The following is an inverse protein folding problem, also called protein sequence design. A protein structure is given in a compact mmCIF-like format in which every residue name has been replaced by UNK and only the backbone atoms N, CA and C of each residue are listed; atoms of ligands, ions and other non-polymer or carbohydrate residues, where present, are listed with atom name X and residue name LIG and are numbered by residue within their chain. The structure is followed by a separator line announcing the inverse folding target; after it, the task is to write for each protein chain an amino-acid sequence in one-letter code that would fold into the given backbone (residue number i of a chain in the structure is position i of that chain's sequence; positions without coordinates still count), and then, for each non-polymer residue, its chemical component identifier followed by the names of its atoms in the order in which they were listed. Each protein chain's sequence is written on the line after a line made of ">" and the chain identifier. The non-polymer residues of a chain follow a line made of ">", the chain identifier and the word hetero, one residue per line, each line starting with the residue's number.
data_IF_769466463174
#
_entry.id   IF_769466463174
#
_cell.length_a   1.000
_cell.length_b   1.000
_cell.length_c   1.000
_cell.angle_alpha   90.00
_cell.angle_beta   90.00
_cell.angle_gamma   90.00
#
_symmetry.space_group_name_H-M   'P 1'
#
loop_
_entity.id
_entity.type
_entity.pdbx_description
1 polymer ?
#
# COMPACT_ATOMS: atom_id res chain seq x y z
N UNK A 1 -15.30 -5.90 -1.12
CA UNK A 1 -15.90 -7.11 -2.43
C UNK A 1 -14.24 -7.44 -3.12
N UNK A 2 -14.06 -8.67 -3.33
CA UNK A 2 -12.93 -8.62 -4.35
C UNK A 2 -12.91 -8.62 -5.77
N UNK A 3 -14.18 -8.70 -6.22
CA UNK A 3 -14.25 -8.57 -7.70
C UNK A 3 -14.11 -6.56 -7.70
N UNK A 4 -14.28 -5.85 -7.08
CA UNK A 4 -14.23 -4.58 -7.44
C UNK A 4 -12.63 -4.49 -7.61
N UNK A 5 -11.69 -4.73 -7.14
CA UNK A 5 -10.25 -4.94 -7.61
C UNK A 5 -10.01 -5.06 -8.89
N UNK A 6 -10.23 -6.43 -9.33
CA UNK A 6 -9.92 -6.47 -10.42
C UNK A 6 -10.50 -5.61 -11.94
N UNK A 7 -11.82 -5.25 -11.73
CA UNK A 7 -12.21 -4.52 -12.43
C UNK A 7 -11.40 -2.86 -12.54
N UNK A 8 -10.99 -2.49 -11.42
CA UNK A 8 -10.30 -1.34 -11.35
C UNK A 8 -8.84 -1.44 -11.71
N UNK A 9 -7.98 -2.66 -11.22
CA UNK A 9 -7.03 -2.48 -11.89
C UNK A 9 -6.12 -2.90 -13.26
N UNK A 10 -7.35 -3.67 -13.68
CA UNK A 10 -8.05 -4.38 -15.37
C UNK A 10 -7.62 -2.40 -15.41
N UNK A 11 -8.53 -2.14 -15.65
CA UNK A 11 -8.57 -0.07 -16.16
C UNK A 11 -7.35 0.77 -15.69
N UNK A 12 -6.92 0.82 -14.86
CA UNK A 12 -5.04 1.07 -14.29
C UNK A 12 -4.51 0.55 -15.64
N UNK A 13 -4.37 -0.82 -16.00
CA UNK A 13 -3.82 -1.56 -16.88
C UNK A 13 -4.03 -1.11 -18.20
N UNK A 14 -4.89 -1.18 -18.78
CA UNK A 14 -5.38 -0.66 -19.95
C UNK A 14 -4.90 0.95 -20.01
N UNK A 15 -4.84 1.90 -19.28
CA UNK A 15 -4.87 2.86 -19.12
C UNK A 15 -3.26 3.32 -19.29
N UNK A 16 -2.10 2.06 -18.47
CA UNK A 16 -0.94 2.40 -18.68
C UNK A 16 -0.60 2.15 -20.11
N UNK A 17 -1.64 0.98 -20.35
CA UNK A 17 -0.84 0.20 -22.07
C UNK A 17 -1.60 1.78 -23.05
N UNK A 18 -2.12 1.82 -23.50
CA UNK A 18 -2.87 2.73 -23.98
C UNK A 18 -1.83 4.21 -23.90
N UNK A 19 -1.99 4.90 -23.28
CA UNK A 19 -0.86 5.92 -22.83
C UNK A 19 0.63 6.12 -23.19
N UNK A 20 0.92 4.45 -23.06
CA UNK A 20 1.91 4.32 -23.40
C UNK A 20 2.49 3.93 -24.98
N UNK A 21 1.32 2.96 -25.63
CA UNK A 21 1.28 2.90 -27.11
C UNK A 21 1.26 4.74 -27.96
N UNK A 22 0.05 5.52 -27.09
CA UNK A 22 0.03 6.71 -27.60
C UNK A 22 1.54 7.79 -27.71
N UNK A 23 1.89 7.47 -26.22
CA UNK A 23 3.00 8.30 -26.21
C UNK A 23 4.53 7.77 -27.61
N UNK A 24 4.76 6.73 -27.55
CA UNK A 24 5.32 5.95 -28.25
C UNK A 24 5.34 6.23 -29.76
N UNK A 25 3.90 6.66 -30.12
CA UNK A 25 3.55 7.26 -31.78
C UNK A 25 3.97 9.06 -31.94
N UNK A 26 3.82 9.65 -30.75
CA UNK A 26 3.94 10.85 -31.13
C UNK A 26 5.40 11.28 -30.63
N UNK A 27 6.56 9.95 -30.10
CA UNK A 27 7.72 10.34 -29.68
C UNK A 27 8.24 8.87 -30.66
N UNK A 28 8.27 9.41 -32.15
CA UNK A 28 9.00 8.14 -33.15
C UNK A 28 10.48 8.60 -32.79
N UNK A 29 11.03 9.20 -32.30
CA UNK A 29 12.78 8.88 -32.40
C UNK A 29 13.31 9.16 -30.63
N UNK A 30 12.50 8.91 -29.50
CA UNK A 30 12.55 9.02 -28.66
C UNK A 30 13.87 7.74 -28.24
N UNK A 31 14.99 8.15 -27.30
CA UNK A 31 15.87 7.45 -26.95
C UNK A 31 15.29 6.28 -25.80
N UNK A 32 16.02 5.32 -25.57
CA UNK A 32 15.88 4.44 -24.41
C UNK A 32 15.47 4.69 -23.31
N UNK A 33 16.46 5.60 -23.13
CA UNK A 33 16.14 6.44 -21.83
C UNK A 33 14.79 7.22 -21.74
N UNK A 34 14.37 7.64 -22.43
CA UNK A 34 13.03 8.53 -22.62
C UNK A 34 12.00 7.66 -22.37
N UNK A 35 12.15 6.70 -23.47
CA UNK A 35 11.20 5.33 -23.02
C UNK A 35 11.06 4.81 -21.94
N UNK A 36 12.12 4.69 -21.44
CA UNK A 36 12.41 4.06 -20.22
C UNK A 36 11.84 5.20 -18.90
N UNK A 37 11.68 6.05 -19.00
CA UNK A 37 11.16 7.26 -17.71
C UNK A 37 9.64 7.50 -18.17
N UNK A 38 9.60 7.37 -19.18
CA UNK A 38 8.04 7.17 -19.55
C UNK A 38 7.03 6.00 -19.57
N UNK A 39 7.72 5.24 -19.17
CA UNK A 39 6.85 3.91 -18.66
C UNK A 39 6.91 4.09 -17.50
N UNK A 40 7.59 3.79 -16.69
CA UNK A 40 8.30 3.85 -15.23
C UNK A 40 7.38 4.67 -14.56
N UNK A 41 7.14 6.15 -15.19
CA UNK A 41 6.20 6.98 -14.47
C UNK A 41 4.90 6.86 -14.64
N UNK A 42 4.48 5.52 -16.08
CA UNK A 42 2.95 5.22 -15.64
C UNK A 42 2.97 4.46 -14.73
N UNK A 43 3.92 3.32 -15.04
CA UNK A 43 3.63 2.45 -13.96
C UNK A 43 4.41 2.27 -12.83
N UNK A 44 4.88 3.55 -12.12
CA UNK A 44 4.50 3.80 -11.07
C UNK A 44 3.17 4.51 -10.43
N UNK A 45 2.52 5.28 -11.02
CA UNK A 45 1.17 5.65 -10.74
C UNK A 45 0.71 4.39 -10.57
N UNK A 46 0.51 3.33 -10.93
CA UNK A 46 -0.43 1.99 -11.17
C UNK A 46 0.00 1.46 -10.25
N UNK A 47 0.94 0.71 -9.85
CA UNK A 47 1.45 0.76 -8.40
C UNK A 47 0.91 1.13 -7.75
N UNK A 48 1.40 2.73 -7.16
CA UNK A 48 0.58 3.47 -6.45
C UNK A 48 -0.22 3.01 -5.74
N UNK A 49 -1.20 2.89 -7.02
CA UNK A 49 -2.93 3.06 -6.77
C UNK A 49 -3.15 1.42 -6.40
N UNK A 50 -2.53 0.41 -6.65
CA UNK A 50 -2.46 -0.91 -6.50
C UNK A 50 -2.04 -1.06 -5.00
N UNK A 51 -0.99 -0.61 -4.74
CA UNK A 51 -0.74 -0.44 -3.20
C UNK A 51 -1.21 0.06 -2.01
N UNK A 52 -1.90 1.31 -2.62
CA UNK A 52 -3.12 2.02 -1.51
C UNK A 52 -4.24 1.00 -1.55
N UNK A 53 -4.56 0.45 -2.76
CA UNK A 53 -6.16 -0.50 -2.90
C UNK A 53 -5.62 -1.51 -1.63
N UNK A 54 -4.76 -2.21 -2.00
CA UNK A 54 -4.45 -3.48 -0.75
C UNK A 54 -3.84 -3.07 0.54
N UNK A 55 -3.50 -1.91 1.09
CA UNK A 55 -3.07 -1.76 2.12
C UNK A 55 -4.58 -1.09 2.82
N UNK A 56 -5.19 -0.44 2.14
CA UNK A 56 -6.92 -0.57 2.47
C UNK A 56 -7.30 -1.55 2.80
N UNK A 57 -7.48 -2.33 1.73
CA UNK A 57 -8.34 -3.42 2.10
C UNK A 57 -7.76 -4.78 3.13
N UNK A 58 -6.84 -4.04 3.99
CA UNK A 58 -6.57 -5.14 5.28
C UNK A 58 -7.73 -4.14 6.51
N UNK A 59 -8.14 -5.42 6.97
CA UNK A 59 -9.04 -5.90 7.90
C UNK A 59 -8.26 -4.74 9.61
N UNK A 60 -7.19 -4.58 9.13
CA UNK A 60 -6.01 -3.39 10.12
C UNK A 60 -6.12 -1.92 10.04
N UNK A 61 -6.75 -1.85 8.58
CA UNK A 61 -7.54 0.13 8.14
C UNK A 61 -8.46 0.32 9.18
N UNK A 62 -9.28 -0.38 9.19
CA UNK A 62 -10.33 0.17 10.07
C UNK A 62 -10.67 -0.75 11.69
N UNK A 63 -9.94 -0.04 12.47
CA UNK A 63 -9.99 -1.26 13.64
C UNK A 63 -11.31 -1.43 14.61
N UNK A 64 -12.76 -0.40 14.36
CA UNK A 64 -13.81 -0.18 14.61
C UNK A 64 -15.06 -1.31 13.87
N UNK A 65 -14.83 -1.05 12.52
CA UNK A 65 -15.27 -1.99 11.54
C UNK A 65 -14.62 -3.47 11.05
N UNK A 66 -13.43 -3.53 11.64
CA UNK A 66 -12.86 -5.08 11.57
C UNK A 66 -14.11 -6.03 12.51
N UNK A 67 -14.28 -7.10 12.06
CA UNK A 67 -15.23 -8.22 12.78
C UNK A 67 -13.83 -8.27 13.90
N UNK A 68 -14.29 -9.19 15.12
CA UNK A 68 -13.62 -9.11 16.27
C UNK A 68 -12.60 -10.39 16.02
N UNK A 69 -12.72 -11.51 14.89
CA UNK A 69 -11.46 -12.46 14.98
C UNK A 69 -10.66 -11.50 13.90
N UNK A 70 -10.80 -10.60 13.08
CA UNK A 70 -9.79 -10.35 12.52
C UNK A 70 -9.58 -8.98 13.13
N UNK A 71 -9.58 -8.26 14.13
CA UNK A 71 -9.46 -7.15 14.73
C UNK A 71 -7.78 -7.27 15.26
N UNK A 72 -6.58 -6.33 15.12
CA UNK A 72 -5.61 -6.50 15.39
C UNK A 72 -5.47 -6.44 16.73
N UNK A 73 -3.83 -7.21 17.11
CA UNK A 73 -3.84 -7.11 18.47
C UNK A 73 -2.32 -6.23 19.17
N UNK A 74 -1.60 -6.22 19.64
CA UNK A 74 -0.62 -5.66 19.99
C UNK A 74 0.69 -6.21 19.90
N UNK A 75 1.55 -6.00 19.25
CA UNK A 75 2.23 -6.31 19.09
C UNK A 75 3.74 -7.04 19.95
N UNK A 76 3.48 -6.19 20.81
CA UNK A 76 4.32 -6.45 22.28
C UNK A 76 3.98 -6.98 23.22
N UNK A 77 2.64 -7.11 23.61
CA UNK A 77 2.08 -8.11 24.55
C UNK A 77 0.95 -9.04 24.37
N UNK A 78 0.09 -8.28 23.12
CA UNK A 78 -0.81 -9.81 22.47
C UNK A 78 -2.29 -8.91 22.67
N UNK A 79 -2.07 -8.30 23.61
CA UNK A 79 -3.45 -7.50 24.43
C UNK A 79 -4.23 -6.79 23.10
N UNK A 80 -5.62 -6.70 23.11
CA UNK A 80 -6.64 -5.96 22.53
C UNK A 80 -6.14 -4.03 22.22
N UNK A 81 -6.29 -3.84 20.74
CA UNK A 81 -6.38 -2.64 20.68
C UNK A 81 -7.64 -2.13 20.14
N UNK A 82 -7.73 -0.53 20.58
CA UNK A 82 -8.38 0.20 20.73
C UNK A 82 -8.38 1.77 19.82
N UNK A 83 -8.78 1.59 18.80
CA UNK A 83 -8.86 2.99 18.19
C UNK A 83 -8.95 4.14 18.82
N UNK A 84 -7.76 5.20 18.65
CA UNK A 84 -7.47 5.94 19.53
C UNK A 84 -7.75 7.15 18.59
N UNK A 85 -7.26 7.37 16.82
CA UNK A 85 -7.58 8.21 16.15
C UNK A 85 -7.67 7.92 14.68
N UNK A 86 -8.08 8.23 13.70
CA UNK A 86 -8.06 8.59 12.39
C UNK A 86 -7.49 9.16 11.65
N UNK A 87 -6.30 9.01 10.93
CA UNK A 87 -5.58 10.53 10.24
C UNK A 87 -5.25 9.03 8.97
N UNK A 88 -4.97 10.68 8.11
CA UNK A 88 -4.38 10.38 6.54
C UNK A 88 -3.02 10.66 6.95
N UNK A 89 -2.39 9.37 5.87
CA UNK A 89 -0.46 9.80 6.04
C UNK A 89 -0.42 9.62 4.40
N UNK A 90 0.48 10.54 4.02
CA UNK A 90 1.17 10.83 2.76
C UNK A 90 2.61 9.83 3.08
N UNK A 91 2.83 8.71 2.31
CA UNK A 91 4.46 7.92 2.09
C UNK A 91 4.98 7.83 0.70
N UNK A 92 6.24 8.12 0.17
CA UNK A 92 6.83 8.32 -1.00
C UNK A 92 7.50 6.98 -0.73
N UNK A 93 6.37 6.23 -1.94
CA UNK A 93 7.51 4.63 -2.55
C UNK A 93 8.29 5.28 -3.37
N UNK A 94 8.89 3.55 -3.92
CA UNK A 94 9.57 3.68 -5.08
C UNK A 94 8.91 4.24 -6.34
N UNK A 95 9.78 4.76 -7.09
CA UNK A 95 9.58 5.78 -8.66
C UNK A 95 8.61 7.11 -7.95
N UNK A 96 9.10 7.59 -6.40
CA UNK A 96 8.66 8.83 -6.19
C UNK A 96 7.29 9.39 -6.19
N UNK A 97 6.57 8.19 -6.03
CA UNK A 97 5.16 8.00 -6.12
C UNK A 97 4.59 8.73 -4.59
N UNK A 98 3.74 8.69 -4.32
CA UNK A 98 2.60 9.48 -3.02
C UNK A 98 1.62 8.54 -2.90
N UNK A 99 1.32 7.47 -1.71
CA UNK A 99 0.23 7.00 -1.20
C UNK A 99 0.02 7.83 -0.38
N UNK A 100 -1.45 7.78 0.04
CA UNK A 100 -2.60 8.42 0.72
C UNK A 100 -3.18 7.42 1.51
N UNK A 101 -2.90 7.28 2.79
CA UNK A 101 -3.67 6.12 3.79
C UNK A 101 -4.41 6.72 4.72
N UNK A 102 -5.57 6.69 4.75
CA UNK A 102 -6.70 7.21 5.86
C UNK A 102 -6.33 5.87 6.44
N UNK A 103 -6.41 5.92 7.96
CA UNK A 103 -6.39 4.55 8.86
C UNK A 103 -6.61 4.76 10.39
N UNK A 104 -6.96 3.67 10.85
CA UNK A 104 -7.14 3.57 12.66
C UNK A 104 -5.74 3.80 12.90
N UNK A 105 -5.65 4.12 13.61
CA UNK A 105 -4.87 3.78 15.01
C UNK A 105 -5.12 3.42 16.11
N UNK A 106 -4.24 2.14 16.72
CA UNK A 106 -4.65 1.64 17.92
C UNK A 106 -3.80 1.58 19.25
N UNK A 107 -4.01 1.89 20.34
CA UNK A 107 -3.74 1.99 21.57
C UNK A 107 -3.64 0.93 22.63
N UNK A 108 -2.61 -0.27 22.66
CA UNK A 108 -3.14 -1.18 23.86
C UNK A 108 -3.60 -0.78 24.82
N UNK A 109 -4.98 -1.30 25.58
CA UNK A 109 -5.19 -1.08 26.86
C UNK A 109 -4.54 -1.61 28.03
N UNK A 110 -3.53 -2.46 27.64
CA UNK A 110 -2.54 -3.03 28.61
C UNK A 110 -1.05 -2.54 28.88
N UNK A 111 -0.57 -2.53 28.16
CA UNK A 111 1.04 -1.83 28.09
C UNK A 111 0.99 -0.91 27.12
N UNK A 112 -0.31 0.15 26.75
CA UNK A 112 0.09 1.66 26.76
C UNK A 112 0.75 1.61 24.86
N UNK A 113 1.18 0.65 24.56
CA UNK A 113 1.95 0.69 23.60
C UNK A 113 0.90 1.23 22.49
N UNK A 114 1.40 2.25 21.21
CA UNK A 114 0.53 3.04 19.97
C UNK A 114 1.45 1.98 18.97
N UNK A 115 0.14 1.52 17.97
CA UNK A 115 0.89 0.19 17.38
C UNK A 115 0.50 0.74 15.77
N UNK A 116 1.44 1.08 14.69
CA UNK A 116 1.63 1.58 13.55
C UNK A 116 2.30 0.85 12.50
N UNK A 117 1.72 -0.01 11.67
CA UNK A 117 0.27 -0.18 11.10
C UNK A 117 0.26 -1.42 12.23
N UNK A 118 -1.13 -2.18 12.60
CA UNK A 118 -1.30 -2.93 13.58
C UNK A 118 -0.94 -4.48 12.14
N UNK A 119 0.30 -4.52 11.91
CA UNK A 119 0.54 -6.11 11.18
C UNK A 119 0.97 -7.20 12.63
N UNK A 120 0.39 -8.49 12.12
CA UNK A 120 1.37 -9.10 12.70
C UNK A 120 2.84 -9.40 12.26
N UNK A 121 3.31 -10.09 13.44
CA UNK A 121 4.90 -10.05 13.18
C UNK A 121 4.70 -11.25 11.84
N UNK A 122 5.01 -11.04 10.75
CA UNK A 122 5.77 -11.58 9.86
C UNK A 122 7.10 -12.03 10.50
N UNK A 123 7.43 -12.78 10.53
CA UNK A 123 8.97 -13.38 10.92
C UNK A 123 9.81 -12.88 9.54
N UNK A 124 10.46 -11.92 9.27
CA UNK A 124 11.56 -11.54 8.51
C UNK A 124 12.42 -12.10 9.15
N UNK A 125 13.12 -13.37 9.05
CA UNK A 125 14.50 -13.40 9.27
C UNK A 125 15.23 -12.41 8.20
N UNK A 126 15.88 -11.74 9.09
CA UNK A 126 17.14 -10.92 8.77
C UNK A 126 17.81 -12.22 8.51
N UNK A 127 18.45 -12.91 7.59
CA UNK A 127 19.72 -13.80 7.65
C UNK A 127 21.29 -12.92 7.76
N UNK A 128 21.38 -13.57 8.74
CA UNK A 128 22.85 -13.50 9.76
C UNK A 128 23.69 -13.79 8.67
N UNK A 129 24.28 -13.10 8.04
CA UNK A 129 25.51 -12.61 7.62
C UNK A 129 27.05 -13.00 8.80
N UNK A 130 27.38 -14.13 8.55
CA UNK A 130 27.93 -14.43 10.10
C UNK A 130 29.49 -14.90 8.84
N UNK A 131 30.58 -14.65 9.47
CA UNK A 131 31.87 -14.20 8.50
C UNK A 131 32.24 -14.51 7.56
#
# INVERSE_FOLDING_TARGET
>A
MRTDFDAQWEQLAEEVMSGMKEWRLQHPRASLREIESALDERLGRMRARMLQDAVLASSAADIKAAQEVERPVCAECGGELAERTRAVRHLVTQHNQTLELERSYGVCSQCGGGVFPPGRRTGVVTGESDP
#
